data_IF_398504173989
#
_entry.id   IF_398504173989
#
_cell.length_a   1.000
_cell.length_b   1.000
_cell.length_c   1.000
_cell.angle_alpha   90.00
_cell.angle_beta   90.00
_cell.angle_gamma   90.00
#
_symmetry.space_group_name_H-M   'P 1'
#
loop_
_entity.id
_entity.type
_entity.pdbx_description
1 polymer ?
#
# COMPACT_ATOMS: atom_id res chain seq x y z
N UNK A 1 41.84 -16.61 -5.20
CA UNK A 1 40.75 -17.13 -4.50
C UNK A 1 38.99 -15.99 -5.02
N UNK A 2 38.74 -16.56 -6.08
CA UNK A 2 37.37 -15.81 -6.07
C UNK A 2 36.28 -15.68 -5.56
N UNK A 3 36.19 -14.58 -4.59
CA UNK A 3 34.63 -14.43 -4.09
C UNK A 3 33.46 -14.50 -5.09
N UNK A 4 32.61 -15.19 -4.90
CA UNK A 4 31.24 -15.74 -5.63
C UNK A 4 30.91 -14.63 -5.12
N UNK A 5 30.00 -13.69 -5.43
CA UNK A 5 28.82 -12.66 -4.91
C UNK A 5 28.15 -13.23 -6.30
N UNK A 6 27.28 -13.69 -5.27
CA UNK A 6 26.00 -14.05 -6.59
C UNK A 6 25.10 -12.63 -6.46
N UNK A 7 24.92 -12.16 -7.03
CA UNK A 7 24.46 -10.81 -7.21
C UNK A 7 22.83 -11.01 -7.36
N UNK A 8 22.03 -11.37 -6.30
CA UNK A 8 20.81 -11.63 -6.37
C UNK A 8 20.23 -10.39 -7.10
N UNK A 9 19.77 -9.98 -8.16
CA UNK A 9 19.26 -8.52 -8.63
C UNK A 9 17.74 -9.16 -8.53
N UNK A 10 17.29 -8.28 -7.32
CA UNK A 10 16.13 -8.43 -7.61
C UNK A 10 15.55 -7.94 -8.79
N UNK A 11 14.29 -8.36 -9.19
CA UNK A 11 13.81 -7.50 -10.32
C UNK A 11 12.97 -6.54 -10.20
N UNK A 12 13.38 -5.49 -10.85
CA UNK A 12 12.69 -4.03 -11.09
C UNK A 12 10.91 -3.71 -10.74
N UNK A 13 10.53 -5.10 -11.19
CA UNK A 13 8.80 -5.15 -11.10
C UNK A 13 8.74 -6.40 -11.19
N UNK A 14 7.42 -6.77 -10.02
CA UNK A 14 7.11 -7.65 -10.03
C UNK A 14 6.87 -8.70 -11.46
N UNK A 15 6.44 -9.60 -11.14
CA UNK A 15 4.84 -10.43 -12.59
C UNK A 15 3.82 -9.88 -12.26
N UNK A 16 3.39 -9.26 -13.92
CA UNK A 16 1.82 -8.70 -13.59
C UNK A 16 1.01 -9.26 -12.79
N UNK A 17 0.65 -10.84 -12.49
CA UNK A 17 -0.50 -11.47 -12.22
C UNK A 17 -0.08 -11.54 -10.37
N UNK A 18 1.55 -11.90 -9.99
CA UNK A 18 1.59 -11.40 -8.54
C UNK A 18 1.21 -10.10 -8.15
N UNK A 19 1.87 -8.84 -8.97
CA UNK A 19 1.57 -7.72 -8.62
C UNK A 19 0.22 -7.59 -8.39
N UNK A 20 -0.88 -7.75 -9.26
CA UNK A 20 -2.77 -7.88 -9.42
C UNK A 20 -2.62 -8.46 -7.85
N UNK A 21 -2.41 -9.69 -7.46
CA UNK A 21 -2.98 -11.16 -6.73
C UNK A 21 -2.06 -9.89 -5.49
N UNK A 22 -1.49 -9.38 -5.14
CA UNK A 22 -0.80 -8.54 -3.64
C UNK A 22 -1.48 -7.90 -3.92
N UNK A 23 -2.20 -6.45 -4.50
CA UNK A 23 -2.43 -5.33 -4.80
C UNK A 23 -4.00 -5.73 -4.02
N UNK A 24 -4.65 -7.10 -4.79
CA UNK A 24 -5.84 -7.46 -4.65
C UNK A 24 -5.96 -7.50 -2.80
N UNK A 25 -4.88 -8.46 -2.28
CA UNK A 25 -4.75 -8.42 -0.92
C UNK A 25 -4.62 -7.67 -0.30
N UNK A 26 -3.91 -6.37 -0.33
CA UNK A 26 -3.61 -5.17 0.34
C UNK A 26 -5.14 -4.74 0.43
N UNK A 27 -5.49 -4.61 -0.60
CA UNK A 27 -7.43 -3.96 -0.54
C UNK A 27 -8.01 -4.99 0.26
N UNK A 28 -7.94 -6.16 -0.11
CA UNK A 28 -9.03 -7.36 1.57
C UNK A 28 -8.32 -6.64 2.70
N UNK A 29 -7.04 -6.97 2.76
CA UNK A 29 -6.80 -6.14 4.09
C UNK A 29 -7.24 -4.75 4.61
N UNK A 30 -6.75 -4.02 3.55
CA UNK A 30 -7.29 -2.19 4.42
C UNK A 30 -9.35 -2.68 4.67
N UNK A 31 -10.14 -2.89 3.60
CA UNK A 31 -11.69 -3.03 3.42
C UNK A 31 -12.04 -3.79 5.19
N UNK A 32 -10.93 -4.70 5.57
CA UNK A 32 -11.08 -5.08 6.67
C UNK A 32 -11.04 -4.41 7.80
N UNK A 33 -10.12 -3.52 7.86
CA UNK A 33 -9.05 -2.63 8.83
C UNK A 33 -10.19 -1.49 8.91
N UNK A 34 -10.88 -0.87 7.85
CA UNK A 34 -11.81 0.08 8.11
C UNK A 34 -13.19 0.15 7.68
N UNK A 35 -13.38 -1.54 8.16
CA UNK A 35 -15.00 -1.82 8.20
C UNK A 35 -15.67 -1.19 9.33
N UNK A 36 -17.02 -0.52 9.05
CA UNK A 36 -18.01 0.22 9.79
C UNK A 36 -17.59 1.41 9.77
N UNK A 37 -16.49 1.95 9.33
CA UNK A 37 -15.34 3.47 9.72
C UNK A 37 -16.12 4.38 8.23
N UNK A 38 -15.40 3.29 7.53
CA UNK A 38 -15.20 4.14 5.93
C UNK A 38 -15.92 3.00 4.85
N UNK A 39 -16.53 3.44 3.77
CA UNK A 39 -17.37 2.70 2.77
C UNK A 39 -16.40 1.89 2.15
N UNK A 40 -16.49 0.69 1.57
CA UNK A 40 -16.04 -0.52 1.15
C UNK A 40 -15.50 0.38 -0.43
N UNK A 41 -16.06 1.18 -1.30
CA UNK A 41 -15.88 2.15 -2.46
C UNK A 41 -15.11 3.13 -2.30
N UNK A 42 -14.75 3.36 -0.98
CA UNK A 42 -13.97 4.50 -0.44
C UNK A 42 -12.47 4.21 -0.44
N UNK A 43 -12.68 3.17 0.55
CA UNK A 43 -11.54 2.04 0.38
C UNK A 43 -10.82 1.78 -0.88
N UNK A 44 -11.51 1.44 -1.43
CA UNK A 44 -11.04 0.69 -3.46
C UNK A 44 -10.74 1.92 -3.78
N UNK A 45 -11.36 3.27 -3.85
CA UNK A 45 -10.76 4.34 -4.79
C UNK A 45 -9.54 4.66 -4.31
N UNK A 46 -9.55 5.05 -2.70
CA UNK A 46 -8.31 5.45 -1.94
C UNK A 46 -6.81 4.47 -2.64
N UNK A 47 -6.95 3.11 -2.26
CA UNK A 47 -5.78 2.28 -2.92
C UNK A 47 -5.85 2.72 -4.35
N UNK A 48 -6.09 2.75 -5.33
CA UNK A 48 -6.66 2.85 -7.06
C UNK A 48 -5.82 4.28 -7.24
N UNK A 49 -6.49 4.88 -6.38
CA UNK A 49 -5.73 6.61 -6.79
C UNK A 49 -4.21 6.73 -5.96
N UNK A 50 -3.41 5.93 -5.23
CA UNK A 50 -2.57 5.48 -4.71
C UNK A 50 -0.79 5.12 -4.88
N UNK A 51 -1.98 3.80 -5.82
CA UNK A 51 -1.38 3.31 -6.76
C UNK A 51 -0.85 3.65 -7.67
N UNK A 52 -2.23 4.46 -8.58
CA UNK A 52 -1.66 5.46 -9.81
C UNK A 52 -0.51 6.55 -9.19
N UNK A 53 -0.88 7.30 -8.47
CA UNK A 53 0.14 8.58 -8.20
C UNK A 53 1.62 8.01 -8.04
N UNK A 54 1.48 6.65 -7.20
CA UNK A 54 3.30 6.25 -7.02
C UNK A 54 3.82 5.35 -8.15
N UNK A 55 2.64 5.00 -8.84
CA UNK A 55 3.11 4.48 -10.09
C UNK A 55 3.83 5.67 -11.37
N UNK A 56 3.09 6.37 -11.17
CA UNK A 56 3.15 7.54 -12.55
C UNK A 56 4.92 7.96 -12.53
N UNK A 57 5.46 8.00 -11.93
CA UNK A 57 7.29 8.60 -11.54
C UNK A 57 8.22 7.01 -11.46
N UNK A 58 7.75 5.61 -10.95
CA UNK A 58 8.07 4.55 -10.51
C UNK A 58 9.52 4.36 -11.30
N UNK A 59 10.65 3.60 -11.23
CA UNK A 59 11.51 3.35 -12.36
C UNK A 59 11.27 1.68 -11.77
N UNK A 60 11.16 1.63 -9.87
CA UNK A 60 10.86 0.54 -9.60
C UNK A 60 10.07 0.29 -8.47
N UNK A 61 8.75 -1.09 -9.22
CA UNK A 61 7.34 -1.06 -8.67
C UNK A 61 7.89 -2.42 -7.69
N UNK A 62 9.10 -3.01 -7.97
CA UNK A 62 8.45 -4.31 -6.38
C UNK A 62 8.32 -4.09 -4.98
N UNK A 63 8.02 -2.77 -4.63
CA UNK A 63 7.66 -2.09 -3.55
C UNK A 63 6.53 -1.77 -3.70
N UNK A 64 5.87 -1.21 -4.67
CA UNK A 64 5.01 -0.62 -4.71
C UNK A 64 3.45 -1.22 -3.99
N UNK A 65 3.39 -2.48 -3.72
CA UNK A 65 1.85 -3.01 -2.61
C UNK A 65 2.43 -2.52 -1.79
N UNK A 66 3.78 -2.70 -0.73
CA UNK A 66 3.66 -2.36 0.56
C UNK A 66 3.75 -0.56 0.35
N UNK A 67 4.06 0.27 -0.29
CA UNK A 67 3.82 1.60 -0.18
C UNK A 67 2.79 1.83 -0.27
N UNK A 68 2.07 1.54 -1.36
CA UNK A 68 0.39 1.74 -1.88
C UNK A 68 -0.67 1.02 -0.20
N UNK A 69 -0.31 -0.35 0.16
CA UNK A 69 -1.02 -0.09 1.31
C UNK A 69 -0.66 1.30 2.72
N UNK A 70 0.26 1.64 2.91
CA UNK A 70 1.20 2.25 3.54
C UNK A 70 -0.10 3.75 3.78
N UNK A 71 0.84 4.38 2.24
CA UNK A 71 0.06 5.26 2.39
C UNK A 71 -1.58 5.51 1.70
N UNK A 72 -2.19 4.31 1.73
CA UNK A 72 -3.47 4.09 1.69
C UNK A 72 -4.21 4.14 3.43
N UNK A 73 -3.78 3.49 3.94
CA UNK A 73 -4.12 3.58 5.47
C UNK A 73 -3.94 5.02 5.96
N UNK A 74 -2.47 5.64 5.48
CA UNK A 74 -2.87 7.31 5.90
C UNK A 74 -3.82 7.81 5.98
N UNK A 75 -4.15 7.95 4.31
CA UNK A 75 -5.48 8.65 3.63
C UNK A 75 -6.32 8.47 4.40
N UNK A 76 -6.47 7.20 4.42
CA UNK A 76 -8.21 6.67 5.08
C UNK A 76 -8.21 6.79 6.55
N UNK A 77 -7.08 7.05 7.06
CA UNK A 77 -6.77 7.54 8.60
C UNK A 77 -7.07 9.21 9.05
N UNK A 78 -6.68 9.81 7.57
CA UNK A 78 -7.34 11.16 7.88
C UNK A 78 -8.43 11.42 7.31
N UNK A 79 -9.01 10.96 6.52
CA UNK A 79 -10.57 10.89 6.28
C UNK A 79 -11.69 10.53 7.39
N UNK A 80 -11.07 9.41 8.57
CA UNK A 80 -11.81 9.62 9.94
C UNK A 80 -11.59 10.82 10.40
N UNK A 81 -12.97 10.93 11.19
CA UNK A 81 -12.94 11.95 12.39
C UNK A 81 -12.22 11.49 13.22
N UNK A 82 -11.13 12.03 13.73
CA UNK A 82 -10.29 11.50 14.80
C UNK A 82 -11.06 11.05 16.07
N UNK A 83 -9.98 10.17 16.43
CA UNK A 83 -10.10 9.88 17.81
C UNK A 83 -9.27 10.67 18.59
N UNK A 84 -9.90 12.12 18.29
CA UNK A 84 -8.95 13.37 19.25
C UNK A 84 -9.04 13.65 20.55
N UNK A 85 -9.61 12.08 21.12
CA UNK A 85 -9.86 12.12 22.48
C UNK A 85 -8.54 11.62 23.13
N UNK A 86 -7.57 11.05 23.00
CA UNK A 86 -6.75 10.53 23.36
C UNK A 86 -4.98 11.11 23.28
N UNK A 87 -4.32 12.18 22.67
CA UNK A 87 -3.62 12.92 22.10
C UNK A 87 -3.19 14.01 23.03
N UNK A 88 -4.39 14.85 23.42
CA UNK A 88 -3.99 15.75 24.51
C UNK A 88 -4.01 15.59 26.34
N UNK A 89 -4.11 14.12 26.42
CA UNK A 89 -4.21 13.56 27.69
C UNK A 89 -2.70 13.16 28.40
N UNK A 90 -1.97 13.36 27.88
CA UNK A 90 -0.29 13.00 28.27
C UNK A 90 0.49 13.93 28.91
#
# INVERSE_FOLDING_TARGET
>A
MSINTTSHHLPTAPSPLMQRHVLQRVEEALLRRFEGTVTAETVRSVVREVVADLKRGARITTFLPALAEREATRRLQATTPAHEAMAVAA
#
